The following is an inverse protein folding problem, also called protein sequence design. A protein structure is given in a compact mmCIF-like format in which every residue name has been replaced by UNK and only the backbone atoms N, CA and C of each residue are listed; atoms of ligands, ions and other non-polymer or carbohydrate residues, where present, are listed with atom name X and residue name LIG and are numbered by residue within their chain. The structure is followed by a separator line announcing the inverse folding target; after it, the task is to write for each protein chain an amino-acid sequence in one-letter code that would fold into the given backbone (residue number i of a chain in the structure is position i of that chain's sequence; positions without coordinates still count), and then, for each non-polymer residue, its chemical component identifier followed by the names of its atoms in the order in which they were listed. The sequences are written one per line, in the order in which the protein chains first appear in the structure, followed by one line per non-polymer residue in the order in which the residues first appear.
data_IF_820224099265
#
_entry.id   IF_820224099265
#
_cell.length_a   1.000
_cell.length_b   1.000
_cell.length_c   1.000
_cell.angle_alpha   90.00
_cell.angle_beta   90.00
_cell.angle_gamma   90.00
#
_symmetry.space_group_name_H-M   'P 1'
#
loop_
_entity.id
_entity.type
_entity.pdbx_description
1 polymer ?
#
# COMPACT_ATOMS: atom_id res chain seq x y z
N UNK A 1 -39.43 -15.90 -50.63
CA UNK A 1 -37.89 -15.64 -49.98
C UNK A 1 -37.92 -15.30 -48.24
N UNK A 2 -36.95 -16.26 -47.53
CA UNK A 2 -36.44 -16.19 -46.62
C UNK A 2 -35.83 -15.25 -46.46
N UNK A 3 -35.90 -13.78 -45.07
CA UNK A 3 -34.79 -13.13 -45.21
C UNK A 3 -34.17 -13.50 -44.09
N UNK A 4 -32.76 -13.38 -44.81
CA UNK A 4 -31.87 -13.78 -43.19
C UNK A 4 -31.34 -12.88 -42.71
N UNK A 5 -31.54 -12.43 -41.77
CA UNK A 5 -31.18 -11.41 -40.73
C UNK A 5 -29.45 -11.20 -40.59
N UNK A 6 -28.66 -10.77 -40.81
CA UNK A 6 -27.52 -10.81 -40.26
C UNK A 6 -26.73 -10.52 -38.92
N UNK A 7 -27.19 -11.11 -38.15
CA UNK A 7 -26.42 -10.25 -36.84
C UNK A 7 -24.87 -10.27 -36.83
N UNK A 8 -24.46 -9.19 -37.13
CA UNK A 8 -22.56 -8.63 -36.85
C UNK A 8 -22.35 -8.11 -35.36
N UNK A 9 -22.30 -9.59 -34.43
CA UNK A 9 -21.49 -9.28 -32.94
C UNK A 9 -20.09 -8.09 -32.99
N UNK A 10 -19.98 -7.40 -32.91
CA UNK A 10 -18.75 -6.52 -32.76
C UNK A 10 -18.39 -6.96 -31.74
N UNK A 11 -17.42 -7.69 -31.23
CA UNK A 11 -16.68 -7.97 -29.92
C UNK A 11 -15.79 -6.70 -30.28
N UNK A 12 -16.27 -5.83 -29.24
CA UNK A 12 -15.53 -4.72 -28.46
C UNK A 12 -14.63 -5.57 -27.52
N UNK A 13 -13.18 -5.22 -28.02
CA UNK A 13 -11.86 -6.11 -26.98
C UNK A 13 -12.08 -5.00 -26.32
N UNK A 14 -12.06 -4.48 -24.96
CA UNK A 14 -11.91 -3.61 -23.85
C UNK A 14 -10.68 -4.11 -23.76
N UNK A 15 -9.66 -3.18 -24.38
CA UNK A 15 -8.06 -3.22 -23.35
C UNK A 15 -8.36 -3.14 -21.97
N UNK A 16 -7.94 -4.13 -21.34
CA UNK A 16 -7.99 -4.58 -20.26
C UNK A 16 -6.43 -3.76 -19.46
N UNK A 17 -6.49 -2.51 -19.86
CA UNK A 17 -6.00 -1.37 -18.83
C UNK A 17 -6.55 -2.02 -17.15
N UNK A 18 -5.37 -2.16 -16.92
CA UNK A 18 -5.74 -2.84 -15.66
C UNK A 18 -6.27 -1.97 -14.90
N UNK A 19 -7.53 -2.54 -13.63
CA UNK A 19 -8.19 -1.64 -13.17
C UNK A 19 -6.97 -1.45 -12.07
N UNK A 20 -6.63 0.06 -11.60
CA UNK A 20 -5.77 0.59 -10.48
C UNK A 20 -6.57 0.31 -9.41
N UNK A 21 -5.53 -0.34 -8.34
CA UNK A 21 -5.53 -0.32 -6.56
C UNK A 21 -5.51 0.71 -6.30
N UNK A 22 -6.27 0.91 -4.91
CA UNK A 22 -6.42 1.96 -4.18
C UNK A 22 -5.60 1.29 -3.07
N UNK A 23 -4.67 2.12 -2.20
CA UNK A 23 -4.05 1.62 -0.82
C UNK A 23 -4.28 2.50 0.01
N UNK A 24 -4.73 1.32 1.65
CA UNK A 24 -4.81 2.46 2.19
C UNK A 24 -2.93 2.46 3.14
N UNK A 25 -2.58 3.27 3.63
CA UNK A 25 -1.30 3.39 4.56
C UNK A 25 -1.85 3.53 5.53
N UNK A 26 -1.67 2.69 6.56
CA UNK A 26 -2.39 2.61 8.07
C UNK A 26 -0.77 3.09 9.01
N UNK A 27 -0.76 4.00 9.72
CA UNK A 27 0.38 4.36 10.31
C UNK A 27 0.11 3.96 11.82
N UNK A 28 0.03 3.01 12.93
CA UNK A 28 0.03 2.96 14.34
C UNK A 28 1.00 3.99 14.85
N UNK A 29 1.03 4.65 15.95
CA UNK A 29 2.26 5.46 16.86
C UNK A 29 1.84 4.95 17.94
N UNK A 30 2.96 4.09 18.71
CA UNK A 30 2.94 3.13 19.78
C UNK A 30 3.44 4.32 20.78
N UNK A 31 3.05 4.75 21.70
CA UNK A 31 3.63 5.20 23.15
C UNK A 31 4.18 4.53 23.60
N UNK A 32 5.53 5.10 24.20
CA UNK A 32 6.75 4.52 25.17
C UNK A 32 6.54 3.25 26.26
N UNK A 33 5.03 3.33 26.91
CA UNK A 33 4.01 2.42 27.51
C UNK A 33 2.99 1.24 26.80
N UNK A 34 3.14 1.35 25.36
CA UNK A 34 2.51 1.09 24.79
C UNK A 34 2.47 -0.85 24.16
N UNK A 35 1.42 -1.00 24.30
CA UNK A 35 1.68 -3.01 23.91
C UNK A 35 1.57 -2.78 22.58
N UNK A 36 2.95 -2.81 22.05
CA UNK A 36 3.69 -3.36 20.79
C UNK A 36 2.75 -4.66 20.76
N UNK A 37 3.24 -5.94 21.00
CA UNK A 37 2.44 -7.19 21.36
C UNK A 37 0.81 -7.86 21.32
N UNK A 38 0.39 -6.24 21.76
CA UNK A 38 -0.94 -6.36 21.90
C UNK A 38 -1.48 -6.08 20.66
N UNK A 39 -0.70 -5.16 19.93
CA UNK A 39 -1.21 -4.65 18.25
C UNK A 39 -0.71 -6.27 17.38
N UNK A 40 0.68 -6.58 17.43
CA UNK A 40 0.59 -7.41 16.60
C UNK A 40 0.09 -8.69 16.96
N UNK A 41 -0.46 -9.28 18.14
CA UNK A 41 -1.57 -10.07 18.13
C UNK A 41 -2.97 -10.44 17.57
N UNK A 42 -3.28 -8.81 17.62
CA UNK A 42 -4.46 -7.98 16.81
C UNK A 42 -4.20 -8.22 15.46
N UNK A 43 -3.69 -7.89 15.05
CA UNK A 43 -2.84 -7.22 13.20
C UNK A 43 -3.30 -9.32 12.58
N UNK A 44 -2.23 -10.46 13.61
CA UNK A 44 -2.19 -11.41 13.38
C UNK A 44 -3.05 -12.52 13.34
N UNK A 45 -3.96 -12.41 14.56
CA UNK A 45 -5.09 -13.37 14.77
C UNK A 45 -6.60 -13.09 14.65
N UNK A 46 -6.73 -11.59 14.22
CA UNK A 46 -8.16 -11.10 14.14
C UNK A 46 -7.81 -9.85 12.65
N UNK A 47 -7.34 -9.34 12.49
CA UNK A 47 -7.59 -8.23 11.09
C UNK A 47 -7.40 -8.69 10.29
N UNK A 48 -6.08 -9.11 10.12
CA UNK A 48 -5.23 -9.96 8.82
C UNK A 48 -5.81 -10.99 8.13
N UNK A 49 -6.94 -12.35 9.07
CA UNK A 49 -7.69 -13.32 8.97
C UNK A 49 -8.76 -12.66 8.22
N UNK A 50 -9.48 -11.71 9.34
CA UNK A 50 -10.35 -11.16 8.41
C UNK A 50 -10.70 -10.39 6.81
N UNK A 51 -9.46 -9.77 6.54
CA UNK A 51 -9.55 -9.08 5.58
C UNK A 51 -9.10 -9.96 4.26
N UNK A 52 -8.05 -10.78 4.20
CA UNK A 52 -8.26 -11.97 4.09
C UNK A 52 -9.87 -12.98 3.20
N UNK A 53 -10.56 -12.94 4.25
CA UNK A 53 -11.95 -13.68 4.30
C UNK A 53 -12.29 -13.26 3.07
N UNK A 54 -12.42 -11.72 3.09
CA UNK A 54 -12.86 -10.77 1.78
C UNK A 54 -12.27 -10.20 0.93
N UNK A 55 -11.20 -11.21 0.59
CA UNK A 55 -10.71 -10.91 -0.75
C UNK A 55 -9.59 -10.26 -0.80
N UNK A 56 -9.33 -9.11 0.33
CA UNK A 56 -8.12 -8.30 0.51
C UNK A 56 -6.87 -8.63 0.48
N UNK A 57 -6.27 -8.97 -0.14
CA UNK A 57 -4.83 -9.81 -0.68
C UNK A 57 -3.32 -8.88 -0.17
N UNK A 58 -2.52 -9.76 -0.07
CA UNK A 58 -0.97 -8.91 -0.36
C UNK A 58 -0.91 -8.04 0.52
N UNK A 59 -1.40 -7.86 1.73
CA UNK A 59 -1.25 -6.98 3.35
C UNK A 59 0.33 -6.87 3.71
N UNK A 60 0.70 -5.65 3.79
CA UNK A 60 2.30 -5.73 4.44
C UNK A 60 1.97 -5.03 5.37
N UNK A 61 2.98 -5.60 6.92
CA UNK A 61 3.20 -5.25 7.97
C UNK A 61 4.52 -4.81 7.89
N UNK A 62 4.87 -3.36 8.83
CA UNK A 62 6.14 -3.01 8.85
C UNK A 62 6.55 -2.59 9.63
N UNK A 63 7.73 -2.55 10.52
CA UNK A 63 8.07 -2.07 11.43
C UNK A 63 9.03 -0.58 10.68
N UNK A 64 9.86 0.38 11.84
CA UNK A 64 10.79 1.34 11.34
C UNK A 64 12.15 0.75 12.22
N UNK A 65 13.44 0.72 10.94
CA UNK A 65 14.00 0.17 11.31
C UNK A 65 14.79 0.60 12.19
N UNK A 66 15.74 0.04 13.25
CA UNK A 66 16.20 0.54 14.41
C UNK A 66 14.93 1.06 15.79
N UNK A 67 15.37 2.27 16.40
CA UNK A 67 14.45 2.33 17.85
C UNK A 67 14.27 3.63 17.85
N UNK A 68 12.99 3.93 17.02
CA UNK A 68 12.32 5.40 16.79
C UNK A 68 11.21 5.57 17.98
N UNK A 69 12.03 6.59 18.26
CA UNK A 69 10.41 7.17 19.95
C UNK A 69 9.57 8.53 18.86
N UNK A 70 8.52 8.41 18.77
CA UNK A 70 7.54 7.20 19.02
C UNK A 70 8.16 6.30 18.13
N UNK A 71 7.33 4.77 18.62
CA UNK A 71 7.79 3.45 17.51
C UNK A 71 6.33 3.19 16.36
N UNK A 72 6.75 3.27 15.16
CA UNK A 72 5.64 3.03 14.46
C UNK A 72 5.28 1.41 13.81
N UNK A 73 3.99 1.60 13.67
CA UNK A 73 4.12 0.14 12.74
C UNK A 73 2.95 0.88 11.40
N UNK A 74 3.34 0.17 10.67
CA UNK A 74 2.66 0.57 9.24
C UNK A 74 1.98 -0.34 8.58
N UNK A 75 0.86 -0.10 7.98
CA UNK A 75 0.45 -1.28 7.43
C UNK A 75 -0.12 -0.58 6.31
N UNK A 76 0.41 -1.58 5.18
CA UNK A 76 0.00 -1.37 3.43
C UNK A 76 -1.41 -2.27 3.26
N UNK A 77 -2.40 -1.81 2.86
CA UNK A 77 -3.71 -2.54 2.22
C UNK A 77 -4.33 -2.10 1.01
N UNK A 78 -3.98 -2.91 -0.31
CA UNK A 78 -4.41 -3.07 -1.15
C UNK A 78 -5.80 -3.06 -1.16
N UNK A 79 -6.62 -2.22 -2.17
CA UNK A 79 -7.95 -2.79 -2.19
C UNK A 79 -8.52 -2.50 -3.88
N UNK A 80 -9.20 -3.70 -4.46
CA UNK A 80 -9.82 -3.13 -5.72
C UNK A 80 -9.91 -2.00 -6.11
N UNK A 81 -10.97 -0.80 -5.47
CA UNK A 81 -11.21 0.36 -5.55
C UNK A 81 -11.74 0.37 -4.01
N UNK A 82 -11.97 2.37 -4.26
CA UNK A 82 -12.21 2.76 -2.82
C UNK A 82 -13.70 2.53 -2.11
N UNK A 83 -14.48 2.03 -3.21
CA UNK A 83 -16.05 1.33 -2.46
C UNK A 83 -15.84 0.05 -1.93
N UNK A 84 -14.68 -0.85 -2.26
CA UNK A 84 -14.33 -2.13 -1.81
C UNK A 84 -13.85 -2.01 -0.29
N UNK A 85 -12.77 -0.74 -0.15
CA UNK A 85 -12.80 -0.47 1.60
C UNK A 85 -14.30 -0.55 2.35
N UNK A 86 -14.77 0.53 1.65
CA UNK A 86 -16.08 0.98 2.20
C UNK A 86 -16.77 -0.29 2.78
N UNK A 87 -16.89 -1.20 2.00
CA UNK A 87 -17.62 -2.25 1.84
C UNK A 87 -17.06 -3.14 2.70
N UNK A 88 -15.94 -3.55 3.03
CA UNK A 88 -15.09 -4.42 3.61
C UNK A 88 -15.22 -4.04 5.29
N UNK A 89 -15.19 -2.35 5.69
CA UNK A 89 -15.32 -2.00 6.57
C UNK A 89 -16.29 -2.49 7.67
N UNK A 90 -17.43 -1.42 6.61
CA UNK A 90 -18.83 -2.27 7.03
C UNK A 90 -19.07 -3.41 7.69
N UNK A 91 -18.42 -4.88 6.46
CA UNK A 91 -18.57 -6.31 7.01
C UNK A 91 -17.72 -6.55 7.87
N UNK A 92 -16.38 -5.67 8.30
CA UNK A 92 -15.83 -6.02 9.47
C UNK A 92 -16.69 -6.50 10.74
N UNK A 93 -17.48 -5.43 10.99
CA UNK A 93 -18.18 -5.01 11.90
C UNK A 93 -19.56 -5.89 12.43
N UNK A 94 -19.88 -6.49 11.29
CA UNK A 94 -20.83 -8.20 11.29
C UNK A 94 -20.10 -9.63 11.10
N UNK A 95 -18.34 -9.78 11.45
CA UNK A 95 -17.81 -10.51 11.41
C UNK A 95 -17.74 -11.10 12.47
N UNK A 96 -18.83 -12.25 12.99
CA UNK A 96 -18.84 -12.85 14.77
C UNK A 96 -17.47 -13.44 14.93
N UNK A 97 -16.56 -14.05 13.79
CA UNK A 97 -14.81 -14.78 13.78
C UNK A 97 -14.23 -13.49 14.62
N UNK A 98 -14.10 -12.19 13.06
CA UNK A 98 -12.96 -11.34 13.73
C UNK A 98 -13.60 -10.65 15.12
N UNK A 99 -14.93 -10.64 15.52
CA UNK A 99 -15.25 -9.46 16.75
C UNK A 99 -14.81 -10.78 18.02
N UNK A 100 -15.10 -12.04 17.93
CA UNK A 100 -14.66 -12.68 18.95
C UNK A 100 -12.74 -13.04 18.60
N UNK A 101 -12.28 -12.73 17.66
CA UNK A 101 -10.71 -12.81 17.55
C UNK A 101 -10.52 -11.36 18.58
N UNK A 102 -10.99 -10.53 18.54
CA UNK A 102 -10.06 -9.08 18.55
C UNK A 102 -10.73 -8.33 20.10
N UNK A 103 -11.37 -9.52 20.54
CA UNK A 103 -11.52 -9.28 22.16
C UNK A 103 -10.73 -8.91 22.98
N UNK A 104 -9.89 -9.17 22.88
CA UNK A 104 -8.79 -9.45 24.01
C UNK A 104 -7.94 -8.09 23.80
N UNK A 105 -7.88 -6.98 22.20
CA UNK A 105 -7.47 -6.10 21.69
C UNK A 105 -8.65 -4.96 22.49
N UNK A 106 -9.80 -5.34 22.31
CA UNK A 106 -10.54 -4.49 22.74
C UNK A 106 -10.96 -4.53 24.56
N UNK A 107 -10.47 -5.10 25.11
CA UNK A 107 -10.77 -5.07 26.49
C UNK A 107 -9.25 -4.66 26.93
N UNK A 108 -8.25 -3.87 26.30
CA UNK A 108 -7.00 -3.33 26.80
C UNK A 108 -7.80 -2.29 27.76
N UNK A 109 -6.99 -1.92 28.44
CA UNK A 109 -7.10 -0.83 29.62
C UNK A 109 -6.70 0.50 29.06
N UNK A 110 -7.30 1.67 29.11
CA UNK A 110 -6.74 2.82 28.78
C UNK A 110 -5.35 3.13 28.90
N UNK A 111 -4.55 2.90 30.28
CA UNK A 111 -3.24 3.19 31.05
C UNK A 111 -2.71 2.04 30.35
N UNK A 112 -3.20 1.32 29.47
CA UNK A 112 -2.12 -0.23 28.93
C UNK A 112 -2.27 0.47 27.25
N UNK A 113 -2.98 1.31 26.52
CA UNK A 113 -3.45 1.86 25.62
C UNK A 113 -2.27 0.83 24.37
N UNK A 114 -2.69 0.84 23.72
CA UNK A 114 -2.02 -0.21 22.31
C UNK A 114 -0.94 0.93 21.53
N UNK A 115 -1.56 1.63 21.09
CA UNK A 115 -1.26 2.96 20.22
C UNK A 115 -1.80 4.38 21.19
N UNK A 116 -0.98 5.42 20.85
CA UNK A 116 -1.74 6.92 20.57
C UNK A 116 -2.64 7.27 19.76
N UNK A 117 -2.73 7.00 18.22
CA UNK A 117 -3.03 7.65 17.34
C UNK A 117 -2.53 6.42 16.24
N UNK A 118 -3.83 6.33 15.39
CA UNK A 118 -3.58 5.59 14.07
C UNK A 118 -3.68 7.03 12.89
N UNK A 119 -3.26 6.99 11.96
CA UNK A 119 -3.66 7.85 10.64
C UNK A 119 -3.93 7.16 9.50
N UNK A 120 -4.61 7.28 8.57
CA UNK A 120 -4.76 6.11 7.50
C UNK A 120 -5.08 7.46 6.57
N UNK A 121 -4.21 7.25 5.25
CA UNK A 121 -3.78 7.53 4.26
C UNK A 121 -4.21 7.18 2.74
N UNK A 122 -4.78 7.45 2.17
CA UNK A 122 -5.55 6.51 0.91
C UNK A 122 -4.95 7.36 -0.44
N UNK A 123 -4.32 6.06 -1.28
CA UNK A 123 -3.72 6.52 -1.96
C UNK A 123 -4.42 6.17 -3.69
N UNK A 124 -3.81 6.44 -4.91
CA UNK A 124 -5.00 5.63 -5.81
C UNK A 124 -3.43 5.23 -6.97
N UNK A 125 -3.03 4.39 -7.72
CA UNK A 125 -2.07 3.39 -7.95
C UNK A 125 -1.57 4.43 -9.31
N UNK A 126 -0.19 4.22 -9.35
CA UNK A 126 0.18 5.06 -10.68
C UNK A 126 -0.30 4.24 -12.34
N UNK A 127 -0.45 4.43 -13.36
CA UNK A 127 -0.70 3.96 -14.33
C UNK A 127 0.79 3.18 -15.13
N UNK A 128 1.52 3.49 -14.28
CA UNK A 128 2.74 2.63 -14.91
C UNK A 128 3.08 1.37 -13.90
N UNK A 129 2.54 1.18 -12.48
CA UNK A 129 2.53 -0.01 -11.49
C UNK A 129 0.87 0.14 -10.97
N UNK A 130 0.07 -0.57 -11.69
CA UNK A 130 -1.62 -0.01 -11.48
C UNK A 130 -1.65 -1.34 -10.52
N UNK A 131 -0.94 -2.28 -9.97
CA UNK A 131 -1.40 -3.27 -8.93
C UNK A 131 -0.13 -3.35 -7.83
N UNK A 132 -0.08 -3.53 -6.79
CA UNK A 132 0.94 -3.58 -5.72
C UNK A 132 1.71 -5.14 -6.38
N UNK A 133 3.15 -5.16 -6.61
CA UNK A 133 3.94 -6.41 -6.61
C UNK A 133 4.64 -6.87 -5.60
N UNK A 134 4.34 -8.02 -5.83
CA UNK A 134 5.52 -8.99 -4.76
C UNK A 134 6.80 -8.63 -4.84
N UNK A 135 7.34 -8.25 -3.33
CA UNK A 135 8.76 -8.32 -2.87
C UNK A 135 9.69 -9.50 -3.25
N UNK A 136 10.92 -9.12 -3.93
CA UNK A 136 11.47 -10.41 -4.48
C UNK A 136 11.49 -11.23 -3.20
N UNK A 137 11.73 -12.69 -3.70
CA UNK A 137 11.96 -13.63 -2.04
C UNK A 137 13.22 -13.35 -1.69
N UNK A 138 13.23 -13.19 -0.49
CA UNK A 138 14.38 -12.59 0.48
C UNK A 138 14.96 -11.32 1.07
N UNK A 139 13.83 -10.58 0.43
CA UNK A 139 13.16 -8.83 0.73
C UNK A 139 13.16 -9.31 2.16
N UNK A 140 14.35 -8.01 3.18
CA UNK A 140 13.86 -7.94 4.54
C UNK A 140 14.17 -6.21 4.96
N UNK A 141 14.17 -5.79 3.57
CA UNK A 141 14.08 -3.94 3.86
C UNK A 141 13.65 -3.30 3.09
N UNK A 142 12.20 -2.81 3.45
CA UNK A 142 11.20 -1.82 2.53
C UNK A 142 11.98 -0.90 2.86
N UNK A 143 12.20 0.37 1.70
CA UNK A 143 12.20 1.83 1.68
C UNK A 143 10.61 2.43 1.18
N UNK A 144 10.19 3.29 2.41
CA UNK A 144 8.74 3.52 2.08
C UNK A 144 9.45 5.06 1.79
N UNK A 145 9.13 6.11 0.45
CA UNK A 145 9.08 7.49 0.39
C UNK A 145 8.23 8.54 0.05
N UNK A 146 8.14 9.06 0.63
CA UNK A 146 6.89 10.38 0.18
C UNK A 146 7.48 11.72 0.09
N UNK A 147 6.93 12.28 -0.94
CA UNK A 147 7.43 13.19 -1.84
C UNK A 147 6.13 14.61 -1.43
N UNK A 148 6.00 15.02 -1.01
CA UNK A 148 5.08 15.62 -0.86
C UNK A 148 5.25 17.45 -1.58
N UNK A 149 4.24 17.39 -2.56
CA UNK A 149 4.26 18.42 -3.26
C UNK A 149 4.35 20.00 -2.89
N UNK A 150 4.89 21.11 -3.37
CA UNK A 150 4.34 22.47 -2.81
C UNK A 150 2.99 22.59 -3.94
N UNK A 151 2.42 22.09 -4.94
CA UNK A 151 1.16 21.78 -5.58
C UNK A 151 0.57 21.04 -6.44
N UNK A 152 -0.85 20.73 -6.58
CA UNK A 152 -1.33 19.30 -7.14
C UNK A 152 -0.53 19.28 -8.29
N UNK A 153 -0.09 20.42 -9.07
CA UNK A 153 0.40 20.40 -10.33
C UNK A 153 2.36 20.03 -10.27
N UNK A 154 2.63 19.93 -9.46
CA UNK A 154 3.84 19.61 -9.09
C UNK A 154 3.82 18.13 -8.73
N UNK A 155 2.87 17.54 -8.04
CA UNK A 155 2.81 16.45 -7.89
C UNK A 155 2.84 15.64 -8.88
N UNK A 156 1.55 15.79 -9.76
CA UNK A 156 0.88 15.47 -11.35
C UNK A 156 2.10 15.53 -12.15
N UNK A 157 2.60 16.44 -12.37
CA UNK A 157 4.33 16.29 -13.03
C UNK A 157 5.35 15.09 -12.36
N UNK A 158 5.44 15.39 -11.12
CA UNK A 158 6.60 13.65 -11.02
C UNK A 158 5.76 12.10 -11.37
N UNK A 159 4.35 12.31 -10.83
CA UNK A 159 3.38 10.87 -11.22
C UNK A 159 3.53 10.99 -13.08
N UNK A 160 3.41 11.84 -13.57
CA UNK A 160 3.48 11.85 -15.29
C UNK A 160 4.81 11.20 -15.23
N UNK A 161 5.97 11.66 -15.04
CA UNK A 161 7.84 10.92 -14.80
C UNK A 161 8.04 9.82 -14.48
N UNK A 162 7.67 9.39 -13.74
CA UNK A 162 7.32 8.34 -12.87
C UNK A 162 7.18 7.13 -14.18
N UNK A 163 6.04 7.62 -14.55
CA UNK A 163 5.08 6.85 -15.13
C UNK A 163 5.43 6.79 -16.94
N UNK A 164 6.35 7.73 -17.29
CA UNK A 164 7.23 7.51 -18.49
C UNK A 164 8.41 7.49 -18.79
N UNK A 165 9.72 7.12 -17.46
CA UNK A 165 11.35 7.31 -17.25
C UNK A 165 11.44 6.71 -16.14
N UNK A 166 11.03 6.78 -15.16
CA UNK A 166 11.95 6.01 -13.76
C UNK A 166 11.31 4.77 -13.89
N UNK A 167 9.80 4.07 -14.30
CA UNK A 167 9.92 2.68 -13.68
C UNK A 167 11.10 1.99 -14.76
N UNK A 168 11.51 2.36 -15.55
CA UNK A 168 12.63 1.60 -16.66
C UNK A 168 13.76 1.85 -15.72
N UNK A 169 14.00 2.79 -15.55
CA UNK A 169 15.40 3.15 -14.66
C UNK A 169 15.49 2.29 -13.77
N UNK A 170 14.41 2.31 -12.57
CA UNK A 170 14.32 1.53 -11.42
C UNK A 170 14.64 0.41 -11.88
N UNK A 171 13.74 -0.83 -12.92
CA UNK A 171 14.14 -1.82 -13.19
C UNK A 171 15.57 -2.37 -13.78
N UNK A 172 16.33 -1.56 -14.50
CA UNK A 172 17.33 -1.20 -15.04
C UNK A 172 18.89 -1.17 -13.67
N UNK A 173 18.49 -0.68 -12.84
CA UNK A 173 19.03 -0.09 -11.64
C UNK A 173 19.34 -1.56 -10.00
N UNK A 174 17.71 -1.96 -10.48
CA UNK A 174 17.28 -3.01 -9.64
C UNK A 174 16.64 -2.57 -8.60
N UNK A 175 15.70 -1.48 -8.37
CA UNK A 175 15.25 -0.63 -7.40
C UNK A 175 13.78 -1.48 -7.48
N UNK A 176 13.40 -2.54 -6.75
CA UNK A 176 12.03 -3.27 -6.69
C UNK A 176 11.03 -2.79 -6.26
N UNK A 177 10.53 -2.19 -7.49
CA UNK A 177 9.40 -1.36 -7.10
C UNK A 177 8.19 -2.52 -6.27
N UNK A 178 7.28 -2.26 -5.56
CA UNK A 178 6.22 -2.92 -4.62
C UNK A 178 5.01 -2.25 -4.66
N UNK A 179 4.74 -0.60 -4.68
CA UNK A 179 3.69 0.03 -4.96
C UNK A 179 4.21 1.20 -5.29
N UNK A 180 3.29 2.01 -6.05
CA UNK A 180 3.46 3.44 -6.30
C UNK A 180 2.24 4.16 -6.03
N UNK A 181 1.54 5.17 -5.78
CA UNK A 181 0.21 6.11 -4.95
C UNK A 181 0.84 7.45 -4.65
N UNK A 182 -0.89 7.78 -5.85
CA UNK A 182 -0.76 9.27 -5.29
C UNK A 182 -1.93 9.49 -4.49
N UNK A 183 -1.97 10.27 -3.44
CA UNK A 183 -2.12 10.40 -2.48
C UNK A 183 -3.99 11.32 -3.04
N UNK A 184 -4.64 10.07 -2.14
CA UNK A 184 -6.36 11.07 -2.43
C UNK A 184 -6.70 11.42 -1.28
N UNK A 185 -6.42 11.10 -0.12
CA UNK A 185 -6.80 11.22 0.65
C UNK A 185 -5.74 11.00 2.25
N UNK A 186 -5.72 12.29 2.91
CA UNK A 186 -4.94 12.06 4.59
C UNK A 186 -4.16 13.28 4.43
N UNK A 187 -3.47 13.54 5.83
CA UNK A 187 -3.00 14.97 6.15
C UNK A 187 -1.57 15.64 5.26
N UNK A 188 -1.14 14.74 4.07
CA UNK A 188 0.01 15.17 3.73
C UNK A 188 0.10 15.44 2.13
N UNK A 189 -1.15 15.57 1.84
CA UNK A 189 -1.59 16.21 0.06
C UNK A 189 -1.45 17.89 0.13
N UNK A 190 -0.68 17.86 -1.03
CA UNK A 190 -0.56 16.85 -2.35
C UNK A 190 0.34 16.11 -2.08
N UNK A 191 0.80 15.11 -2.21
CA UNK A 191 2.02 14.24 -1.94
C UNK A 191 1.95 13.04 -2.67
N UNK A 192 2.91 12.18 -3.25
CA UNK A 192 2.86 11.08 -3.07
C UNK A 192 3.58 10.20 -2.69
N UNK A 193 3.20 8.57 -2.48
CA UNK A 193 4.32 7.56 -1.50
C UNK A 193 4.51 6.77 -2.59
N UNK A 194 5.98 5.98 -2.52
CA UNK A 194 6.16 4.65 -3.30
C UNK A 194 6.91 3.88 -2.09
N UNK A 195 7.19 2.35 -2.50
CA UNK A 195 7.81 1.75 -1.47
C UNK A 195 8.57 0.31 -3.05
N UNK A 196 9.87 0.44 -2.63
CA UNK A 196 11.13 -0.44 -2.75
C UNK A 196 11.36 -1.54 -1.87
N UNK A 197 11.48 -2.60 -2.39
CA UNK A 197 12.30 -3.88 -1.37
C UNK A 197 13.61 -4.06 -1.82
N UNK A 198 14.23 -4.43 -0.43
CA UNK A 198 15.44 -5.08 -0.68
C UNK A 198 15.69 -6.00 0.07
N UNK A 199 17.25 -7.11 -0.14
CA UNK A 199 17.66 -8.02 0.84
C UNK A 199 18.71 -7.20 1.82
N UNK A 200 19.14 -6.01 1.53
CA UNK A 200 20.13 -5.60 2.65
C UNK A 200 20.29 -4.45 2.72
N UNK A 201 20.91 -3.18 3.52
CA UNK A 201 21.18 -1.88 2.94
C UNK A 201 22.19 -2.07 1.89
N UNK A 202 23.06 -2.78 1.32
CA UNK A 202 24.06 -3.09 0.67
C UNK A 202 23.62 -3.22 -0.62
N UNK A 203 22.89 -3.58 -0.81
CA UNK A 203 21.98 -3.59 -1.80
C UNK A 203 21.56 -2.58 -2.38
N UNK A 204 20.53 -1.82 -0.94
CA UNK A 204 20.14 -0.65 -1.98
C UNK A 204 20.72 0.20 -2.04
N UNK A 205 21.95 0.73 -1.00
CA UNK A 205 22.70 1.40 -1.66
C UNK A 205 23.73 1.69 -2.85
N UNK A 206 23.71 0.27 -3.43
CA UNK A 206 24.46 -0.09 -4.41
C UNK A 206 23.35 0.43 -5.83
N UNK A 207 22.11 0.12 -5.70
CA UNK A 207 21.42 -0.41 -6.54
C UNK A 207 20.79 1.71 -6.64
N UNK A 208 20.81 2.22 -5.51
CA UNK A 208 20.73 3.89 -5.45
C UNK A 208 21.74 4.25 -6.03
N UNK A 209 22.86 4.22 -5.92
CA UNK A 209 24.32 4.86 -6.76
C UNK A 209 24.18 4.26 -8.32
N UNK A 210 23.86 3.15 -8.49
CA UNK A 210 23.54 2.68 -9.88
C UNK A 210 22.42 3.76 -10.54
N UNK A 211 21.37 4.18 -10.02
CA UNK A 211 20.37 5.01 -10.29
C UNK A 211 20.66 6.52 -10.68
N UNK A 212 21.51 6.86 -10.04
CA UNK A 212 22.04 8.32 -9.78
C UNK A 212 22.93 8.63 -10.90
N UNK A 213 23.77 7.56 -11.68
CA UNK A 213 24.40 7.60 -12.85
C UNK A 213 23.83 7.40 -13.94
N UNK A 214 22.75 6.56 -13.68
CA UNK A 214 21.69 6.05 -15.15
C UNK A 214 22.00 7.26 -16.13
N UNK A 215 22.34 6.67 -17.25
CA UNK A 215 22.14 8.15 -18.40
C UNK A 215 20.59 8.72 -18.44
N UNK A 216 19.93 8.10 -18.46
CA UNK A 216 18.54 8.54 -19.16
C UNK A 216 17.63 9.34 -17.25
N UNK A 217 18.77 9.46 -16.57
CA UNK A 217 17.85 9.93 -15.19
C UNK A 217 18.59 11.69 -15.45
#
# INVERSE_FOLDING_TARGET
MKKCKLFLWFNVSLSLFGQKEYYELRTYTIPFNGSEQALHAYLEDALLPALNRRGVENIGVFEALGEPTPKQIVMLVPYQDIATYGKVVAELEKDNTYLKARKAYDAVPHDKRVYTRFSSSFYIAFDGLPQIVKPKKGSQLFELRTYEGYSEDAVRRKVKMFNKEEFAIFDATGLHSVFFGEQVSGPMMPALTYMLSFSSMEERDENWKKFIVHPDW
#
